data_IF_364907100529
#
_entry.id   IF_364907100529
#
_cell.length_a   1.000
_cell.length_b   1.000
_cell.length_c   1.000
_cell.angle_alpha   90.00
_cell.angle_beta   90.00
_cell.angle_gamma   90.00
#
_symmetry.space_group_name_H-M   'P 1'
#
loop_
_entity.id
_entity.type
_entity.pdbx_description
1 polymer ?
#
# COMPACT_ATOMS: atom_id res chain seq x y z
N UNK A 1 4.45 13.90 -34.98
CA UNK A 1 4.80 14.28 -34.26
C UNK A 1 3.42 13.93 -33.22
N UNK A 2 2.00 14.25 -33.49
CA UNK A 2 1.07 13.56 -32.78
C UNK A 2 1.22 11.84 -32.47
N UNK A 3 1.62 11.27 -33.40
CA UNK A 3 2.08 9.67 -33.70
C UNK A 3 2.48 9.52 -32.75
N UNK A 4 3.96 9.95 -32.38
CA UNK A 4 5.33 9.76 -31.31
C UNK A 4 4.34 10.10 -30.05
N UNK A 5 3.81 11.43 -30.10
CA UNK A 5 3.33 11.67 -28.77
C UNK A 5 2.28 10.58 -27.87
N UNK A 6 1.41 9.90 -28.89
CA UNK A 6 0.61 8.85 -28.46
C UNK A 6 1.27 7.68 -28.17
N UNK A 7 1.75 7.24 -28.70
CA UNK A 7 3.16 5.80 -28.80
C UNK A 7 3.45 6.15 -27.49
N UNK A 8 4.11 7.50 -27.01
CA UNK A 8 4.72 7.73 -25.90
C UNK A 8 3.88 7.67 -24.84
N UNK A 9 2.69 8.23 -24.58
CA UNK A 9 1.85 7.80 -23.56
C UNK A 9 1.46 6.43 -23.15
N UNK A 10 0.92 5.68 -24.33
CA UNK A 10 0.91 4.50 -24.46
C UNK A 10 1.89 3.52 -23.72
N UNK A 11 3.25 3.93 -24.05
CA UNK A 11 4.51 2.94 -23.26
C UNK A 11 4.41 4.10 -21.94
N UNK A 12 3.66 4.51 -21.54
CA UNK A 12 3.78 5.33 -20.37
C UNK A 12 2.91 4.52 -19.32
N UNK A 13 1.69 3.98 -19.94
CA UNK A 13 0.66 3.35 -18.91
C UNK A 13 1.01 2.22 -18.53
N UNK A 14 1.80 0.58 -18.83
CA UNK A 14 2.42 -0.27 -18.23
C UNK A 14 3.42 0.33 -17.31
N UNK A 15 4.61 1.14 -17.48
CA UNK A 15 5.35 1.52 -16.45
C UNK A 15 4.71 2.57 -15.27
N UNK A 16 4.04 2.87 -15.87
CA UNK A 16 2.95 3.90 -14.19
C UNK A 16 2.74 2.31 -13.44
N UNK A 17 1.39 1.41 -14.39
CA UNK A 17 1.08 0.31 -13.38
C UNK A 17 1.81 -0.45 -13.00
N UNK A 18 3.47 -0.64 -13.61
CA UNK A 18 4.42 -1.08 -12.77
C UNK A 18 4.84 -0.84 -11.47
N UNK A 19 5.41 0.72 -11.72
CA UNK A 19 5.76 1.44 -10.65
C UNK A 19 4.71 1.22 -9.35
N UNK A 20 3.38 1.68 -9.47
CA UNK A 20 2.60 1.63 -8.49
C UNK A 20 2.10 0.12 -7.80
N UNK A 21 2.03 -0.88 -8.65
CA UNK A 21 2.31 -2.00 -8.36
C UNK A 21 3.28 -2.36 -6.76
N UNK A 22 4.61 -1.86 -7.46
CA UNK A 22 5.82 -1.79 -6.76
C UNK A 22 5.79 -1.23 -5.39
N UNK A 23 5.50 -0.05 -5.56
CA UNK A 23 5.09 0.52 -4.37
C UNK A 23 3.49 -0.02 -3.20
N UNK A 24 2.94 -0.64 -4.07
CA UNK A 24 1.93 -0.96 -3.23
C UNK A 24 2.58 -2.24 -2.94
N UNK A 25 3.30 -3.09 -3.44
CA UNK A 25 3.86 -4.41 -2.67
C UNK A 25 4.89 -4.36 -1.42
N UNK A 26 5.79 -2.95 -1.92
CA UNK A 26 6.84 -2.59 -0.81
C UNK A 26 6.13 -2.45 0.24
N UNK A 27 5.11 -1.04 0.12
CA UNK A 27 4.13 -1.05 1.22
C UNK A 27 3.19 -1.24 2.30
N UNK A 28 2.16 -2.46 1.43
CA UNK A 28 1.25 -3.45 1.96
C UNK A 28 1.61 -5.04 2.04
N UNK A 29 2.71 -5.58 1.77
CA UNK A 29 3.31 -6.50 1.66
C UNK A 29 4.38 -7.03 2.50
N UNK A 30 5.22 -6.18 2.32
CA UNK A 30 6.71 -6.19 2.74
C UNK A 30 6.56 -4.86 3.73
N UNK A 31 6.08 -3.89 3.92
CA UNK A 31 5.88 -3.35 5.36
C UNK A 31 4.08 -3.24 5.71
N UNK A 32 3.82 -4.21 6.53
CA UNK A 32 2.49 -5.09 6.65
C UNK A 32 1.90 -4.11 7.17
N UNK A 33 0.61 -3.43 7.57
CA UNK A 33 -0.02 -2.46 8.23
C UNK A 33 -0.23 -3.26 9.91
N UNK A 34 -0.17 -4.68 10.05
CA UNK A 34 0.37 -5.11 11.16
C UNK A 34 1.51 -5.17 12.13
N UNK A 35 2.94 -5.09 11.14
CA UNK A 35 3.78 -4.25 11.73
C UNK A 35 3.76 -3.36 11.63
N UNK A 36 3.63 -2.42 11.26
CA UNK A 36 3.33 -0.83 11.21
C UNK A 36 2.52 -0.43 12.34
N UNK A 37 1.86 -1.14 12.75
CA UNK A 37 0.76 -1.35 14.18
C UNK A 37 1.69 -1.40 14.96
N UNK A 38 2.38 -3.03 15.31
CA UNK A 38 2.95 -2.71 16.55
C UNK A 38 4.32 -2.25 16.42
N UNK A 39 4.95 -1.62 15.66
CA UNK A 39 6.29 -0.43 15.61
C UNK A 39 5.80 1.21 16.46
N UNK A 40 4.33 1.05 16.06
CA UNK A 40 3.66 2.45 16.54
C UNK A 40 3.63 2.17 18.07
N UNK A 41 2.50 1.15 18.02
CA UNK A 41 2.33 0.85 20.07
C UNK A 41 3.10 0.10 20.60
N UNK A 42 4.51 0.17 20.04
CA UNK A 42 5.59 -1.24 20.71
C UNK A 42 5.43 -1.91 20.79
N UNK A 43 6.91 -2.89 21.39
CA UNK A 43 6.43 -4.56 20.99
C UNK A 43 6.20 -5.15 22.29
N UNK A 44 6.16 -4.54 23.39
CA UNK A 44 5.63 -5.00 24.75
C UNK A 44 4.16 -4.89 24.97
N UNK A 45 3.49 -6.11 25.53
CA UNK A 45 1.99 -6.18 25.62
C UNK A 45 1.07 -5.70 25.47
N UNK A 46 1.45 -5.51 23.91
CA UNK A 46 0.36 -5.50 22.73
C UNK A 46 -0.54 -6.75 22.69
N UNK A 47 -1.72 -6.59 22.83
CA UNK A 47 -2.76 -7.23 22.42
C UNK A 47 -3.37 -7.04 20.94
N UNK A 48 -3.84 -8.43 20.16
CA UNK A 48 -3.93 -8.47 18.71
C UNK A 48 -5.64 -7.47 18.94
N UNK A 49 -6.16 -6.85 20.00
CA UNK A 49 -6.94 -6.50 19.69
C UNK A 49 -6.85 -4.86 19.86
N UNK A 50 -5.44 -4.40 20.25
CA UNK A 50 -5.29 -3.11 19.94
C UNK A 50 -4.27 -2.80 18.83
N UNK A 51 -3.97 -3.85 18.58
CA UNK A 51 -3.21 -3.92 16.83
C UNK A 51 -4.59 -3.62 15.56
N UNK A 52 -5.95 -4.34 15.68
CA UNK A 52 -6.85 -4.10 14.96
C UNK A 52 -7.76 -3.00 15.21
N UNK A 53 -7.51 -2.34 16.25
CA UNK A 53 -8.51 -1.44 17.06
C UNK A 53 -7.73 -0.25 16.27
N UNK A 54 -6.56 -0.21 16.26
CA UNK A 54 -5.41 0.85 15.15
C UNK A 54 -5.64 0.74 13.92
N UNK A 55 -5.57 -0.35 13.32
CA UNK A 55 -6.01 -0.69 12.19
C UNK A 55 -7.30 -0.23 11.01
N UNK A 56 -8.51 0.27 12.50
CA UNK A 56 -9.68 0.39 12.62
C UNK A 56 -9.49 1.76 12.00
N UNK A 57 -8.90 2.43 12.95
CA UNK A 57 -8.74 3.90 13.36
C UNK A 57 -8.22 4.53 12.21
N UNK A 58 -6.79 3.54 11.86
CA UNK A 58 -6.29 4.14 10.12
C UNK A 58 -7.14 3.90 9.21
N UNK A 59 -8.12 3.26 9.06
CA UNK A 59 -8.42 2.95 7.92
C UNK A 59 -8.22 1.38 7.01
N UNK A 60 -6.90 0.86 7.92
CA UNK A 60 -5.83 -0.76 7.73
C UNK A 60 -6.63 -1.81 7.52
N UNK A 61 -8.29 -1.81 7.95
CA UNK A 61 -9.26 -3.23 7.86
C UNK A 61 -10.06 -3.07 6.73
N UNK A 62 -9.62 -1.97 5.67
CA UNK A 62 -10.34 -2.70 4.46
C UNK A 62 -9.76 -3.22 3.52
N UNK A 63 -10.34 -3.66 2.64
CA UNK A 63 -9.49 -4.58 1.46
C UNK A 63 -8.72 -3.90 0.89
N UNK A 64 -7.45 -4.20 0.51
CA UNK A 64 -6.02 -3.12 0.07
C UNK A 64 -6.63 -2.63 -1.67
N UNK A 65 -7.16 -3.48 -2.22
CA UNK A 65 -7.77 -3.19 -3.33
C UNK A 65 -8.77 -2.36 -3.93
N UNK A 66 -9.84 -2.58 -3.09
CA UNK A 66 -11.43 -1.65 -3.15
C UNK A 66 -11.03 -0.96 -1.68
N UNK A 67 -11.10 0.65 -1.49
CA UNK A 67 -11.21 1.45 -0.84
C UNK A 67 -11.75 2.50 -1.23
#
# INVERSE_FOLDING_TARGET
MLTYIIRRILYAIPILIGVNLIVFFLFFIVNSPDQMARKILGEKNITQEDVDNWKKQNGYHLPLFFN
#
